data_IF_061239385936
#
_entry.id   IF_061239385936
#
_cell.length_a   1.000
_cell.length_b   1.000
_cell.length_c   1.000
_cell.angle_alpha   90.00
_cell.angle_beta   90.00
_cell.angle_gamma   90.00
#
_symmetry.space_group_name_H-M   'P 1'
#
loop_
_entity.id
_entity.type
_entity.pdbx_description
1 polymer ?
#
# COMPACT_ATOMS: atom_id res chain seq x y z
N UNK A 1 17.14 44.42 -22.02
CA UNK A 1 16.43 43.76 -21.31
C UNK A 1 16.24 42.33 -21.99
N UNK A 2 17.18 41.72 -20.72
CA UNK A 2 17.93 40.35 -20.35
C UNK A 2 16.41 39.66 -20.23
N UNK A 3 15.65 38.71 -20.93
CA UNK A 3 14.36 38.07 -20.68
C UNK A 3 15.02 36.78 -19.58
N UNK A 4 14.73 36.95 -18.32
CA UNK A 4 14.70 35.73 -17.13
C UNK A 4 13.75 34.79 -17.71
N UNK A 5 14.21 33.54 -18.63
CA UNK A 5 13.51 32.34 -19.29
C UNK A 5 13.15 31.87 -18.00
N UNK A 6 12.09 31.92 -16.98
CA UNK A 6 12.02 30.39 -16.14
C UNK A 6 11.83 29.59 -16.44
N UNK A 7 12.82 29.09 -16.04
CA UNK A 7 13.09 27.28 -16.16
C UNK A 7 11.77 26.63 -15.60
N UNK A 8 11.05 25.92 -16.58
CA UNK A 8 9.62 25.49 -15.84
C UNK A 8 10.36 24.10 -15.27
N UNK A 9 9.95 23.69 -13.99
CA UNK A 9 10.87 22.19 -13.36
C UNK A 9 10.19 21.15 -14.24
N UNK A 10 11.42 20.75 -14.23
CA UNK A 10 10.94 19.35 -15.68
C UNK A 10 10.22 18.47 -14.27
N UNK A 11 9.63 17.81 -14.90
CA UNK A 11 8.40 16.99 -14.10
C UNK A 11 9.28 15.77 -13.68
N UNK A 12 9.28 15.73 -12.42
CA UNK A 12 10.02 14.34 -11.46
C UNK A 12 10.02 13.40 -12.39
N UNK A 13 10.74 12.73 -13.19
CA UNK A 13 10.36 10.97 -13.56
C UNK A 13 10.85 10.18 -11.97
N UNK A 14 8.63 9.61 -12.01
CA UNK A 14 8.39 8.84 -10.72
C UNK A 14 8.74 7.45 -11.10
N UNK A 15 9.10 6.78 -12.28
CA UNK A 15 9.92 5.62 -12.78
C UNK A 15 8.43 4.94 -13.01
N UNK A 16 7.86 3.88 -13.80
CA UNK A 16 6.45 3.50 -13.96
C UNK A 16 5.11 3.57 -13.40
N UNK A 17 5.23 4.35 -12.28
CA UNK A 17 4.25 4.29 -11.81
C UNK A 17 3.59 5.94 -12.15
N UNK A 18 2.00 5.85 -12.08
CA UNK A 18 1.07 6.89 -12.65
C UNK A 18 1.10 7.58 -11.31
N UNK A 19 1.51 8.53 -10.22
CA UNK A 19 1.21 8.87 -9.22
C UNK A 19 0.18 9.70 -8.71
N UNK A 20 -0.37 10.09 -10.68
CA UNK A 20 -1.52 11.02 -10.29
C UNK A 20 -2.86 10.07 -9.59
N UNK A 21 -2.97 8.96 -10.51
CA UNK A 21 -3.79 7.70 -10.18
C UNK A 21 -3.43 7.07 -8.93
N UNK A 22 -2.41 7.04 -8.59
CA UNK A 22 -2.13 6.04 -7.41
C UNK A 22 -2.36 6.83 -5.40
N UNK A 23 -1.99 8.30 -5.92
CA UNK A 23 -3.00 9.23 -5.08
C UNK A 23 -3.90 9.13 -4.50
N UNK A 24 -5.13 8.68 -5.54
CA UNK A 24 -6.21 8.82 -5.41
C UNK A 24 -7.02 7.66 -4.28
N UNK A 25 -7.63 7.88 -4.00
CA UNK A 25 -7.73 6.66 -2.52
C UNK A 25 -8.62 5.69 -3.83
N UNK A 26 -8.57 4.65 -3.30
CA UNK A 26 -8.48 3.02 -4.02
C UNK A 26 -10.05 3.07 -3.93
N UNK A 27 -10.73 2.34 -4.39
CA UNK A 27 -12.31 1.53 -4.20
C UNK A 27 -12.03 0.10 -3.23
N UNK A 28 -12.55 0.07 -2.24
CA UNK A 28 -11.93 -0.79 -0.97
C UNK A 28 -13.67 -1.72 -0.40
N UNK A 29 -13.17 -2.35 -0.07
CA UNK A 29 -14.02 -3.50 0.33
C UNK A 29 -13.72 -3.75 1.55
N UNK A 30 -14.74 -4.09 2.51
CA UNK A 30 -14.65 -4.12 4.05
C UNK A 30 -15.03 -5.23 4.17
N UNK A 31 -14.21 -6.05 5.04
CA UNK A 31 -14.42 -7.78 5.62
C UNK A 31 -14.58 -7.56 7.02
N UNK A 32 -14.40 -8.92 7.48
CA UNK A 32 -14.91 -8.79 9.04
C UNK A 32 -14.07 -7.77 10.10
N UNK A 33 -14.94 -7.57 10.75
CA UNK A 33 -13.79 -7.20 12.04
C UNK A 33 -14.19 -7.76 13.51
N UNK A 34 -12.91 -7.84 14.04
CA UNK A 34 -12.83 -8.63 14.97
C UNK A 34 -11.95 -7.28 16.22
N UNK A 35 -12.35 -7.42 17.28
CA UNK A 35 -11.09 -6.39 18.54
C UNK A 35 -11.37 -5.25 17.42
N UNK A 36 -10.35 -4.69 18.08
CA UNK A 36 -9.73 -3.44 16.97
C UNK A 36 -9.00 -3.70 15.63
N UNK A 37 -9.31 -4.57 15.24
CA UNK A 37 -9.09 -4.96 13.88
C UNK A 37 -9.85 -5.24 12.22
N UNK A 38 -10.02 -4.63 12.11
CA UNK A 38 -11.11 -5.34 10.25
C UNK A 38 -10.29 -5.17 9.37
N UNK A 39 -10.70 -6.75 8.33
CA UNK A 39 -9.68 -6.88 7.40
C UNK A 39 -10.44 -5.41 6.15
N UNK A 40 -9.55 -5.55 4.97
CA UNK A 40 -9.77 -4.55 4.08
C UNK A 40 -9.45 -5.28 2.68
N UNK A 41 -10.36 -5.20 1.49
CA UNK A 41 -9.24 -5.85 0.45
C UNK A 41 -9.82 -4.30 -0.85
N UNK A 42 -8.28 -3.85 -0.75
CA UNK A 42 -8.21 -2.67 -1.74
C UNK A 42 -8.00 -2.25 -3.19
N UNK A 43 -8.04 -1.96 -3.90
CA UNK A 43 -7.77 -2.13 -5.62
C UNK A 43 -6.22 -1.80 -5.69
N UNK A 44 -5.77 -2.63 -5.69
CA UNK A 44 -4.26 -2.75 -6.46
C UNK A 44 -4.55 -2.16 -8.47
N UNK A 45 -3.29 -2.45 -8.53
CA UNK A 45 -2.54 -1.79 -9.61
C UNK A 45 -2.90 -3.41 -10.90
N UNK A 46 -3.38 -3.06 -11.85
CA UNK A 46 -3.63 -4.40 -13.01
C UNK A 46 -2.41 -5.49 -13.06
N UNK A 47 -2.38 -6.59 -12.73
CA UNK A 47 -1.29 -7.55 -13.18
C UNK A 47 -1.75 -8.13 -14.18
N UNK A 48 -0.75 -8.28 -15.28
CA UNK A 48 -1.08 -8.78 -16.58
C UNK A 48 -2.46 -8.44 -17.58
N UNK A 49 -2.53 -7.48 -17.51
CA UNK A 49 -4.08 -6.35 -17.93
C UNK A 49 -5.08 -6.94 -16.93
N UNK A 50 -5.38 -7.79 -15.94
CA UNK A 50 -6.67 -8.53 -15.01
C UNK A 50 -6.89 -7.23 -13.65
N UNK A 51 -7.61 -6.92 -12.89
CA UNK A 51 -7.49 -5.97 -11.70
C UNK A 51 -7.12 -6.83 -10.82
N UNK A 52 -6.41 -5.59 -10.29
CA UNK A 52 -5.92 -6.84 -8.80
C UNK A 52 -6.92 -6.06 -7.51
N UNK A 53 -6.72 -6.93 -6.59
CA UNK A 53 -6.90 -6.54 -4.47
C UNK A 53 -5.69 -6.38 -4.25
N UNK A 54 -5.36 -5.74 -2.87
CA UNK A 54 -4.63 -6.02 -1.91
C UNK A 54 -5.17 -6.32 -0.62
N UNK A 55 -4.71 -7.52 0.16
CA UNK A 55 -6.00 -7.61 1.12
C UNK A 55 -4.71 -6.60 2.66
N UNK A 56 -5.38 -6.33 3.43
CA UNK A 56 -4.81 -5.87 4.23
C UNK A 56 -5.53 -5.62 5.75
N UNK A 57 -4.82 -5.71 7.30
CA UNK A 57 -5.58 -5.67 8.41
C UNK A 57 -5.66 -3.89 8.81
N UNK A 58 -6.67 -3.37 9.11
CA UNK A 58 -6.94 -2.21 9.86
C UNK A 58 -7.02 -1.71 10.71
N UNK A 59 -5.87 -1.69 11.78
CA UNK A 59 -5.93 -1.76 12.92
C UNK A 59 -6.93 -0.02 13.22
N UNK A 60 -7.98 0.36 14.39
CA UNK A 60 -8.11 1.22 15.09
C UNK A 60 -8.01 0.95 16.40
N UNK A 61 -7.87 2.55 16.90
CA UNK A 61 -7.80 2.34 18.18
C UNK A 61 -9.48 2.31 19.15
N UNK A 62 -9.41 2.23 20.30
CA UNK A 62 -10.63 2.17 20.78
C UNK A 62 -10.74 3.07 21.62
N UNK A 63 -9.80 4.09 21.96
CA UNK A 63 -10.18 5.30 22.70
C UNK A 63 -9.38 6.53 22.02
N UNK A 64 -10.06 7.42 22.40
CA UNK A 64 -9.79 8.69 21.54
C UNK A 64 -10.26 9.42 20.99
N UNK A 65 -10.61 10.97 20.71
CA UNK A 65 -11.53 11.66 19.78
C UNK A 65 -10.86 12.03 18.39
N UNK A 66 -9.78 11.23 17.84
CA UNK A 66 -9.52 11.09 16.42
C UNK A 66 -9.49 13.00 16.11
N UNK A 67 -8.53 13.34 14.86
CA UNK A 67 -7.94 12.79 13.49
C UNK A 67 -6.75 12.15 14.67
N UNK A 68 -7.11 10.67 13.96
CA UNK A 68 -5.92 10.13 14.68
C UNK A 68 -4.29 9.41 14.00
N UNK A 69 -3.12 9.94 14.16
CA UNK A 69 -1.72 9.49 13.50
C UNK A 69 -1.87 8.35 12.45
N UNK A 70 -1.84 8.11 11.80
CA UNK A 70 -1.74 6.20 11.10
C UNK A 70 -0.46 5.48 10.48
N UNK A 71 -0.32 4.55 10.16
CA UNK A 71 1.23 3.79 9.68
C UNK A 71 0.61 2.67 8.43
N UNK A 72 1.27 3.06 7.93
CA UNK A 72 1.65 1.54 6.99
C UNK A 72 2.33 0.63 7.23
N UNK A 73 2.18 -0.37 7.11
CA UNK A 73 3.05 -1.81 7.63
C UNK A 73 2.91 -2.46 6.57
N UNK A 74 4.43 -2.87 5.96
CA UNK A 74 4.95 -3.71 5.17
C UNK A 74 5.68 -4.88 5.34
N UNK A 75 5.50 -5.91 5.02
CA UNK A 75 5.83 -7.33 5.34
C UNK A 75 6.94 -7.15 4.87
N UNK A 76 7.95 -8.39 5.44
CA UNK A 76 9.21 -8.61 4.52
C UNK A 76 9.15 -10.02 3.42
N UNK A 77 9.75 -10.37 2.96
CA UNK A 77 10.13 -11.53 2.13
C UNK A 77 9.62 -12.85 2.91
N UNK A 78 8.60 -13.63 2.36
CA UNK A 78 7.67 -14.60 2.64
C UNK A 78 6.79 -14.35 3.54
N UNK A 79 7.14 -12.80 4.12
CA UNK A 79 5.64 -12.72 5.40
C UNK A 79 4.08 -12.60 4.14
N UNK A 80 3.44 -11.62 4.74
CA UNK A 80 1.67 -11.90 4.67
C UNK A 80 1.28 -10.68 5.72
N UNK A 81 0.50 -9.90 5.32
CA UNK A 81 -0.28 -9.19 6.15
C UNK A 81 -0.41 -9.81 7.67
N UNK A 82 0.25 -8.83 8.85
CA UNK A 82 0.10 -9.63 10.15
C UNK A 82 -0.99 -8.43 10.98
N UNK A 83 -2.11 -9.53 11.44
CA UNK A 83 -2.88 -8.63 11.81
C UNK A 83 -2.58 -7.66 13.25
N UNK A 84 -1.72 -8.94 14.18
CA UNK A 84 -1.22 -8.04 15.18
C UNK A 84 -0.35 -7.27 15.00
N UNK A 85 0.37 -6.66 14.28
CA UNK A 85 1.25 -5.39 14.09
C UNK A 85 -0.08 -3.91 13.83
N UNK A 86 -0.88 -4.88 13.14
CA UNK A 86 -2.38 -3.81 13.18
C UNK A 86 -2.72 -2.97 14.15
N UNK A 87 -3.32 -4.10 15.76
CA UNK A 87 -3.51 -4.29 16.61
C UNK A 87 -2.56 -3.70 17.31
N UNK A 88 -1.20 -3.84 17.35
CA UNK A 88 0.01 -3.28 18.26
C UNK A 88 0.27 -1.60 17.88
N UNK A 89 -0.32 -1.18 16.80
CA UNK A 89 -0.31 -0.20 16.53
C UNK A 89 -1.54 0.76 17.26
N UNK A 90 -2.36 0.08 16.54
CA UNK A 90 -3.99 0.34 17.08
C UNK A 90 -3.62 0.66 18.29
N UNK A 91 -3.46 -0.02 19.17
CA UNK A 91 -3.09 -0.28 20.78
C UNK A 91 -2.63 1.37 21.45
N UNK A 92 -2.07 1.59 20.35
CA UNK A 92 -0.83 2.55 20.53
C UNK A 92 -1.53 4.01 20.20
N UNK A 93 -3.04 4.14 19.74
CA UNK A 93 -3.46 5.42 19.55
C UNK A 93 -3.23 5.80 17.75
N UNK A 94 -3.29 4.94 16.95
CA UNK A 94 -2.81 4.97 15.63
C UNK A 94 -3.63 3.88 14.83
N UNK A 95 -4.25 4.40 13.47
CA UNK A 95 -4.71 3.80 12.63
C UNK A 95 -3.77 3.25 12.21
N UNK A 96 -3.97 1.83 11.65
CA UNK A 96 -2.79 1.20 11.45
C UNK A 96 -3.12 0.05 9.92
N UNK A 97 -2.89 0.16 8.79
CA UNK A 97 -2.53 -0.70 7.73
C UNK A 97 -1.83 -1.47 7.59
N UNK A 98 -2.16 -2.86 8.37
CA UNK A 98 -1.05 -3.89 7.67
C UNK A 98 -0.78 -4.98 6.61
N UNK A 99 -0.87 -4.82 5.07
CA UNK A 99 -1.18 -5.03 3.93
C UNK A 99 0.06 -6.21 3.47
N UNK A 100 -0.78 -7.49 2.89
CA UNK A 100 0.09 -8.13 1.78
C UNK A 100 0.72 -7.61 0.61
N UNK A 101 1.92 -7.84 0.39
CA UNK A 101 2.83 -7.66 -1.00
C UNK A 101 2.93 -8.71 -1.96
N UNK A 102 2.48 -9.52 -1.62
CA UNK A 102 2.33 -11.01 -2.11
C UNK A 102 1.33 -11.69 -3.05
N UNK A 103 0.38 -10.79 -3.03
CA UNK A 103 -0.95 -11.62 -3.77
C UNK A 103 -2.04 -12.33 -3.12
N UNK A 104 -1.36 -12.27 -1.74
CA UNK A 104 -2.41 -13.32 -0.67
C UNK A 104 -3.17 -12.31 -0.03
N UNK A 105 -4.45 -13.27 0.39
CA UNK A 105 -5.18 -12.80 1.65
C UNK A 105 -4.97 -13.75 2.89
N UNK A 106 -5.75 -14.08 3.90
CA UNK A 106 -6.07 -14.57 5.29
C UNK A 106 -5.34 -16.14 4.90
N UNK A 107 -6.12 -16.64 3.78
CA UNK A 107 -5.82 -18.11 3.75
C UNK A 107 -5.01 -18.68 2.31
N UNK A 108 -4.33 -17.33 1.94
CA UNK A 108 -3.06 -17.90 0.73
C UNK A 108 -3.48 -17.20 0.08
N UNK A 109 -3.08 -17.31 -1.34
CA UNK A 109 -2.94 -16.52 -2.97
C UNK A 109 -4.31 -16.12 -3.05
N UNK A 110 -4.95 -15.17 -3.38
CA UNK A 110 -5.96 -14.53 -3.93
C UNK A 110 -6.19 -14.54 -5.60
N UNK A 111 -7.30 -15.65 -5.65
CA UNK A 111 -7.41 -15.42 -7.05
C UNK A 111 -7.31 -14.11 -7.94
N UNK A 112 -7.41 -13.24 -7.59
CA UNK A 112 -6.77 -11.68 -8.49
C UNK A 112 -5.93 -11.12 -7.14
N UNK A 113 -5.57 -11.99 -6.83
CA UNK A 113 -4.11 -11.00 -6.23
C UNK A 113 -3.26 -10.74 -7.04
N UNK A 114 -2.03 -9.59 -6.98
CA UNK A 114 -1.22 -9.25 -7.63
C UNK A 114 -0.07 -10.26 -7.84
N UNK A 115 1.11 -10.00 -8.28
CA UNK A 115 2.22 -10.91 -8.12
C UNK A 115 2.97 -11.65 -6.85
N UNK A 116 3.22 -12.82 -6.62
CA UNK A 116 3.71 -13.43 -5.96
C UNK A 116 5.51 -12.88 -5.33
N UNK A 117 6.19 -13.23 -4.37
CA UNK A 117 7.35 -12.94 -4.16
C UNK A 117 8.74 -13.86 -4.47
N UNK A 118 8.17 -15.17 -5.73
CA UNK A 118 9.00 -15.35 -6.42
C UNK A 118 10.05 -15.11 -7.21
N UNK A 119 10.97 -15.52 -6.86
CA UNK A 119 12.54 -14.96 -7.78
C UNK A 119 12.13 -14.23 -9.13
N UNK A 120 11.19 -15.10 -9.85
CA UNK A 120 10.92 -14.91 -11.19
C UNK A 120 9.90 -13.51 -11.12
N UNK A 121 9.60 -13.46 -10.18
CA UNK A 121 8.97 -11.86 -10.31
C UNK A 121 9.37 -10.59 -9.71
N UNK A 122 10.86 -11.02 -9.23
CA UNK A 122 11.45 -9.97 -8.53
C UNK A 122 13.20 -9.56 -9.25
N UNK A 123 13.41 -10.60 -9.65
CA UNK A 123 14.92 -10.74 -10.31
C UNK A 123 15.38 -10.98 -11.76
N UNK A 124 14.04 -11.30 -12.44
CA UNK A 124 14.20 -11.04 -14.17
C UNK A 124 14.78 -10.06 -14.67
N UNK A 125 15.10 -10.21 -15.71
CA UNK A 125 15.36 -9.42 -17.17
C UNK A 125 13.96 -8.68 -17.42
N UNK A 126 13.33 -7.56 -17.29
CA UNK A 126 12.19 -7.34 -18.42
C UNK A 126 12.49 -6.11 -18.75
N UNK A 127 11.46 -5.46 -19.98
CA UNK A 127 11.18 -4.07 -20.47
C UNK A 127 10.49 -3.16 -19.77
N UNK A 128 11.07 -1.91 -19.97
CA UNK A 128 10.14 -0.87 -19.48
C UNK A 128 8.78 -1.24 -19.70
N UNK A 129 7.80 -1.74 -20.77
CA UNK A 129 6.48 -2.66 -21.09
C UNK A 129 6.23 -3.42 -19.74
N UNK A 130 7.07 -4.44 -19.75
CA UNK A 130 7.03 -5.30 -18.45
C UNK A 130 7.51 -5.02 -17.21
N UNK A 131 7.96 -4.08 -16.58
CA UNK A 131 7.84 -3.25 -15.48
C UNK A 131 6.52 -3.07 -14.69
N UNK A 132 5.92 -2.67 -15.23
CA UNK A 132 4.33 -2.98 -14.30
C UNK A 132 3.84 -4.50 -14.20
N UNK A 133 4.77 -5.85 -14.50
CA UNK A 133 4.40 -7.09 -14.11
C UNK A 133 4.94 -7.60 -13.07
N UNK A 134 6.31 -6.40 -12.44
CA UNK A 134 7.48 -7.20 -11.63
C UNK A 134 6.74 -6.67 -10.05
N UNK A 135 7.07 -7.48 -9.06
CA UNK A 135 6.57 -8.11 -7.99
C UNK A 135 6.96 -6.10 -7.12
N UNK A 136 8.25 -5.48 -7.47
CA UNK A 136 8.51 -4.57 -7.14
C UNK A 136 7.68 -3.08 -7.30
N UNK A 137 7.29 -3.41 -8.64
CA UNK A 137 5.88 -1.84 -8.98
C UNK A 137 4.82 -2.60 -8.08
N UNK A 138 4.17 -3.87 -7.89
CA UNK A 138 3.20 -3.93 -7.29
C UNK A 138 3.15 -3.64 -5.89
N UNK A 139 4.01 -4.20 -4.71
CA UNK A 139 4.47 -3.39 -4.19
C UNK A 139 4.25 -2.05 -3.36
N UNK A 140 5.32 -1.54 -4.39
CA UNK A 140 5.51 -0.09 -4.31
C UNK A 140 3.98 0.39 -4.14
N UNK A 141 3.51 0.18 -5.62
CA UNK A 141 2.05 0.64 -5.84
C UNK A 141 0.76 0.13 -4.60
N UNK A 142 0.81 -0.61 -3.84
CA UNK A 142 -0.14 -1.16 -2.83
C UNK A 142 0.13 -0.18 -1.85
N UNK A 143 1.56 0.16 -1.71
CA UNK A 143 2.25 0.83 -0.14
C UNK A 143 1.38 2.19 -0.47
N UNK A 144 1.80 3.06 -1.50
CA UNK A 144 1.42 3.90 -2.37
C UNK A 144 -0.38 4.43 -1.45
N UNK A 145 -0.83 3.11 -2.50
CA UNK A 145 -2.60 3.18 -2.81
C UNK A 145 -3.14 2.62 -0.87
N UNK A 146 -2.59 2.03 -0.51
CA UNK A 146 -2.43 2.40 1.29
C UNK A 146 -2.62 3.46 1.84
N UNK A 147 -1.36 4.23 1.53
CA UNK A 147 -1.58 5.55 2.32
C UNK A 147 -1.94 6.47 1.69
N UNK A 148 -2.78 6.70 0.66
CA UNK A 148 -4.03 7.23 -0.10
C UNK A 148 -5.14 6.63 0.30
N UNK A 149 -5.63 4.81 0.81
CA UNK A 149 -6.76 4.78 1.70
C UNK A 149 -6.90 5.55 2.85
N UNK A 150 -5.89 5.53 3.63
CA UNK A 150 -5.67 5.92 5.06
C UNK A 150 -6.10 7.16 4.70
N UNK A 151 -5.58 8.43 4.22
CA UNK A 151 -5.58 9.67 3.81
C UNK A 151 -7.29 9.98 3.31
N UNK A 152 -7.97 8.81 3.17
CA UNK A 152 -9.68 9.26 2.81
C UNK A 152 -10.33 9.06 4.14
N UNK A 153 -9.35 8.31 5.36
CA UNK A 153 -10.33 8.21 6.16
C UNK A 153 -10.59 9.30 7.11
N UNK A 154 -11.78 9.46 7.33
CA UNK A 154 -11.92 11.02 8.46
C UNK A 154 -11.52 10.77 9.56
N UNK A 155 -11.15 9.70 10.28
CA UNK A 155 -10.37 9.69 11.55
C UNK A 155 -9.25 9.71 11.38
N UNK A 156 -8.55 9.35 10.18
CA UNK A 156 -7.13 9.48 10.09
C UNK A 156 -6.78 11.22 9.93
N UNK A 157 -5.26 11.80 10.81
CA UNK A 157 -4.78 12.85 10.30
C UNK A 157 -3.75 12.63 8.80
N UNK A 158 -4.19 13.01 7.81
CA UNK A 158 -3.37 12.89 6.78
C UNK A 158 -2.03 13.60 6.40
N UNK A 159 -1.80 14.41 7.69
CA UNK A 159 -0.65 14.94 7.96
C UNK A 159 0.55 14.44 8.61
N UNK A 160 -0.05 13.41 9.13
CA UNK A 160 0.45 12.06 10.01
C UNK A 160 0.67 10.41 10.17
N UNK A 161 0.64 10.88 8.36
CA UNK A 161 0.95 8.78 8.20
C UNK A 161 2.15 8.46 7.97
N UNK A 162 2.69 7.83 8.62
CA UNK A 162 4.24 7.21 8.40
C UNK A 162 4.13 5.99 7.69
N UNK A 163 5.39 5.48 7.37
CA UNK A 163 5.20 4.08 6.25
C UNK A 163 6.61 3.38 7.36
N UNK A 164 6.49 2.41 7.99
CA UNK A 164 7.33 1.67 8.29
C UNK A 164 7.43 -0.23 7.28
N UNK A 165 8.84 -0.87 7.52
CA UNK A 165 8.40 -2.20 6.93
C UNK A 165 10.06 -2.92 6.95
N UNK A 166 9.92 -4.53 6.97
CA UNK A 166 10.96 -4.96 7.21
C UNK A 166 11.61 -5.70 5.98
N UNK A 167 12.36 -5.65 6.05
CA UNK A 167 13.23 -6.40 4.95
C UNK A 167 12.79 -5.87 4.00
N UNK A 168 12.54 -7.11 2.83
CA UNK A 168 11.80 -6.14 1.51
C UNK A 168 10.95 -5.42 1.81
N UNK A 169 10.01 -5.46 2.99
CA UNK A 169 8.75 -4.19 3.10
C UNK A 169 9.82 -2.89 3.42
N UNK A 170 10.91 -2.72 3.86
CA UNK A 170 11.90 -1.71 4.03
C UNK A 170 12.60 -1.26 2.84
N UNK A 171 12.64 -1.78 1.66
CA UNK A 171 12.99 -1.36 0.17
C UNK A 171 12.58 -1.01 -0.42
#
# INVERSE_FOLDING_TARGET
AAGCSSLRPTARHTGPWNMAALKQAPAAQWGAQTGLVQEVYYQGEPYRGKPTRVFAYLGRPATGTGPFPAMVLAHGGGGKAFREWAEHWASRGYVALAMDTAGCGPKGPLADGGPDQADTTKFRHFTDDEAKDMWTYHAVSAVIRGVSLLAALPEVDHHRIGITGISWGGY
#
